data_IF_451460919396
#
_entry.id   IF_451460919396
#
_cell.length_a   1.000
_cell.length_b   1.000
_cell.length_c   1.000
_cell.angle_alpha   90.00
_cell.angle_beta   90.00
_cell.angle_gamma   90.00
#
_symmetry.space_group_name_H-M   'P 1'
#
loop_
_entity.id
_entity.type
_entity.pdbx_description
1 polymer ?
#
# COMPACT_ATOMS: atom_id res chain seq x y z
N UNK A 1 1.50 -8.98 -0.96
CA UNK A 1 2.81 -9.11 -1.33
C UNK A 1 3.43 -10.71 -1.67
N UNK A 2 4.04 -11.03 -3.05
CA UNK A 2 4.39 -12.48 -3.52
C UNK A 2 5.59 -12.80 -3.36
N UNK A 3 6.51 -11.99 -3.26
CA UNK A 3 8.47 -12.30 -3.13
C UNK A 3 8.99 -10.44 -2.38
N UNK A 4 9.63 -10.54 -2.12
CA UNK A 4 10.46 -9.79 -1.14
C UNK A 4 9.96 -9.36 0.25
N UNK A 5 9.88 -8.48 1.21
CA UNK A 5 9.68 -8.13 2.63
C UNK A 5 9.17 -6.80 2.31
N UNK A 6 8.17 -6.34 2.62
CA UNK A 6 7.29 -4.83 2.46
C UNK A 6 7.18 -4.39 3.88
N UNK A 7 7.20 -3.12 3.92
CA UNK A 7 6.38 -2.42 5.31
C UNK A 7 5.21 -1.95 4.16
N UNK A 8 3.82 -2.11 4.48
CA UNK A 8 2.68 -1.24 4.46
C UNK A 8 1.88 -0.18 5.07
N UNK A 9 2.12 1.29 4.94
CA UNK A 9 1.89 1.70 5.68
C UNK A 9 0.66 2.81 5.52
N UNK A 10 -0.45 2.63 6.65
CA UNK A 10 -2.04 3.60 6.33
C UNK A 10 -1.96 4.29 7.31
N UNK A 11 -2.19 5.29 7.00
CA UNK A 11 -2.64 6.60 8.06
C UNK A 11 -4.38 7.23 7.26
N UNK A 12 -5.38 7.34 8.10
CA UNK A 12 -6.59 8.34 8.08
C UNK A 12 -6.32 9.56 7.93
N UNK A 13 -6.86 10.62 6.92
CA UNK A 13 -7.04 11.54 6.25
C UNK A 13 -7.11 12.28 7.88
N UNK A 14 -6.76 13.52 8.28
CA UNK A 14 -6.64 14.26 9.51
C UNK A 14 -6.46 13.22 10.38
N UNK A 15 -5.47 12.52 10.58
CA UNK A 15 -5.62 12.21 12.02
C UNK A 15 -3.47 11.78 12.21
N UNK A 16 -3.35 11.66 13.01
CA UNK A 16 -1.61 11.04 13.42
C UNK A 16 -1.20 9.86 13.33
N UNK A 17 -2.18 8.86 13.58
CA UNK A 17 -1.98 7.34 13.86
C UNK A 17 -2.29 6.49 12.37
N UNK A 18 -1.12 5.94 12.46
CA UNK A 18 -0.37 5.06 11.35
C UNK A 18 -0.04 3.72 11.72
N UNK A 19 -1.04 3.09 10.79
CA UNK A 19 -0.69 1.22 10.99
C UNK A 19 0.43 1.20 9.89
N UNK A 20 1.09 0.05 10.24
CA UNK A 20 1.98 -0.73 9.98
C UNK A 20 1.76 -2.17 9.53
N UNK A 21 1.86 -2.72 8.20
CA UNK A 21 1.21 -3.89 8.04
C UNK A 21 2.70 -4.30 7.52
N UNK A 22 3.23 -5.60 8.09
CA UNK A 22 4.88 -6.49 8.00
C UNK A 22 4.24 -7.47 6.70
N UNK A 23 5.27 -7.20 5.74
CA UNK A 23 4.19 -8.31 4.74
C UNK A 23 5.57 -9.59 4.18
N UNK A 24 5.43 -10.43 4.06
CA UNK A 24 6.68 -11.42 3.10
C UNK A 24 6.39 -11.83 2.17
N UNK A 25 6.43 -12.18 1.39
CA UNK A 25 6.25 -13.24 -0.06
C UNK A 25 6.34 -14.80 0.28
N UNK A 26 7.34 -15.05 1.27
CA UNK A 26 7.20 -16.46 1.55
C UNK A 26 6.17 -16.60 2.35
N UNK A 27 4.95 -15.95 2.94
CA UNK A 27 4.11 -16.12 3.30
C UNK A 27 2.64 -15.06 2.87
N UNK A 28 2.33 -14.99 1.66
CA UNK A 28 1.84 -14.37 1.36
C UNK A 28 0.26 -13.85 1.85
N UNK A 29 0.25 -12.51 2.60
CA UNK A 29 -1.00 -11.78 2.47
C UNK A 29 -1.57 -10.93 1.95
N UNK A 30 -2.51 -10.82 2.05
CA UNK A 30 -3.12 -9.37 1.12
C UNK A 30 -3.49 -7.56 2.24
N UNK A 31 -3.77 -6.57 2.17
CA UNK A 31 -4.38 -5.75 3.11
C UNK A 31 -5.34 -4.74 2.53
N UNK A 32 -5.97 -4.84 2.72
CA UNK A 32 -7.33 -3.79 2.36
C UNK A 32 -6.81 -2.28 2.31
N UNK A 33 -7.15 -1.44 0.79
CA UNK A 33 -7.07 -0.11 1.20
C UNK A 33 -7.80 0.49 1.29
N UNK A 34 -8.42 0.77 2.40
CA UNK A 34 -9.66 1.64 2.60
C UNK A 34 -10.00 3.05 1.96
N UNK A 35 -10.88 3.29 0.97
CA UNK A 35 -10.75 5.00 1.16
C UNK A 35 -10.59 5.78 2.49
N UNK A 36 -10.01 6.97 2.14
CA UNK A 36 -9.70 8.48 3.11
C UNK A 36 -8.55 7.62 4.03
N UNK A 37 -7.70 7.00 3.54
CA UNK A 37 -6.72 6.61 4.14
C UNK A 37 -5.30 6.79 3.14
N UNK A 38 -4.49 7.82 3.56
CA UNK A 38 -3.15 7.68 2.54
C UNK A 38 -2.33 6.38 3.28
N UNK A 39 -1.28 6.13 1.76
CA UNK A 39 -0.42 4.79 2.67
C UNK A 39 0.81 4.75 1.30
N UNK A 40 1.35 3.88 2.03
CA UNK A 40 2.45 3.96 1.49
C UNK A 40 2.65 2.17 0.83
N UNK A 41 4.04 1.81 0.80
CA UNK A 41 4.63 0.80 0.45
C UNK A 41 6.44 0.81 0.11
N UNK A 42 7.03 0.33 1.41
CA UNK A 42 8.51 0.39 0.98
C UNK A 42 8.83 -1.31 1.03
N UNK A 43 9.60 -1.50 0.42
CA UNK A 43 10.79 -2.45 0.35
C UNK A 43 11.72 -2.41 1.31
N UNK A 44 11.44 -3.64 2.37
CA UNK A 44 12.37 -3.27 3.53
C UNK A 44 13.50 -4.13 4.00
N UNK A 45 13.55 -5.13 2.49
CA UNK A 45 14.46 -6.48 2.38
C UNK A 45 15.43 -5.73 1.58
N UNK A 46 16.67 -6.87 1.06
CA UNK A 46 17.75 -6.80 -0.03
C UNK A 46 17.12 -7.48 -1.64
N UNK A 47 16.10 -8.05 -1.31
CA UNK A 47 15.45 -8.45 -2.62
C UNK A 47 14.76 -7.48 -3.72
N UNK A 48 14.46 -7.85 -5.39
CA UNK A 48 13.17 -7.37 -5.39
C UNK A 48 11.77 -7.68 -4.70
N UNK A 49 11.40 -6.85 -4.81
CA UNK A 49 9.71 -7.07 -4.04
C UNK A 49 8.55 -7.00 -5.40
N UNK A 50 7.98 -8.14 -5.14
CA UNK A 50 6.59 -8.24 -6.31
C UNK A 50 5.79 -8.37 -5.32
N UNK A 51 5.15 -7.55 -5.83
CA UNK A 51 4.01 -6.89 -5.50
C UNK A 51 2.42 -6.94 -6.12
N UNK A 52 1.26 -8.04 -6.10
CA UNK A 52 0.25 -7.40 -7.12
C UNK A 52 -0.61 -6.82 -6.35
N UNK A 53 -1.51 -5.57 -7.61
CA UNK A 53 -2.32 -4.43 -6.84
C UNK A 53 -3.71 -5.15 -7.56
N UNK A 54 -4.93 -5.36 -6.43
CA UNK A 54 -6.29 -5.12 -7.30
C UNK A 54 -6.57 -3.91 -7.18
N UNK A 55 -7.37 -3.43 -7.70
CA UNK A 55 -7.89 -1.88 -8.32
C UNK A 55 -9.48 -2.16 -8.36
N UNK A 56 -10.31 -1.34 -8.06
CA UNK A 56 -12.30 -1.62 -8.13
C UNK A 56 -12.40 -0.80 -9.30
N UNK A 57 -11.85 0.15 -9.86
CA UNK A 57 -12.05 0.33 -10.94
C UNK A 57 -10.81 0.71 -12.05
N UNK A 58 -11.00 0.63 -13.26
CA UNK A 58 -9.76 1.19 -14.68
C UNK A 58 -9.34 2.93 -14.23
N UNK A 59 -7.68 3.06 -14.07
CA UNK A 59 -7.19 4.84 -14.21
C UNK A 59 -7.73 5.63 -14.96
N UNK A 60 -8.25 6.29 -14.86
CA UNK A 60 -8.50 7.61 -16.07
C UNK A 60 -7.40 8.57 -15.35
N UNK A 61 -6.80 8.87 -16.42
CA UNK A 61 -5.92 10.11 -16.22
C UNK A 61 -6.74 11.42 -16.42
N UNK A 62 -7.70 11.94 -16.75
CA UNK A 62 -8.75 13.05 -16.97
C UNK A 62 -9.29 13.00 -15.33
N UNK A 63 -9.48 12.29 -14.32
CA UNK A 63 -10.47 11.90 -13.55
C UNK A 63 -9.13 10.93 -12.39
N UNK A 64 -8.35 10.88 -12.27
CA UNK A 64 -7.36 9.89 -11.29
C UNK A 64 -7.94 9.59 -10.11
N UNK A 65 -8.65 10.33 -9.54
CA UNK A 65 -9.09 9.98 -8.04
C UNK A 65 -7.64 9.47 -7.19
N UNK A 66 -6.95 10.49 -7.19
CA UNK A 66 -5.46 9.76 -6.14
C UNK A 66 -5.14 10.98 -6.18
N UNK A 67 -4.94 11.67 -4.67
CA UNK A 67 -4.07 12.48 -4.11
C UNK A 67 -3.27 12.61 -3.08
N UNK A 68 -2.36 13.28 -3.53
CA UNK A 68 -0.94 13.13 -2.79
C UNK A 68 -0.92 13.20 -1.27
N UNK A 69 -0.61 12.97 -0.18
CA UNK A 69 -0.48 13.09 1.19
C UNK A 69 0.50 12.00 1.74
N UNK A 70 1.58 12.51 2.79
CA UNK A 70 2.36 11.47 3.58
C UNK A 70 1.91 10.45 4.36
N UNK A 71 2.12 9.82 4.72
CA UNK A 71 2.15 8.87 5.56
C UNK A 71 2.97 8.86 7.04
#
# INVERSE_FOLDING_TARGET
VIRGNALIQLRRIGTDETMDFHLNGSEPAYVDMPVWHTHNIKNTGTEDLYTIFWINEFYDASDPDTFFENV
#
